data_IF_646574167004
#
_entry.id   IF_646574167004
#
_cell.length_a   1.000
_cell.length_b   1.000
_cell.length_c   1.000
_cell.angle_alpha   90.00
_cell.angle_beta   90.00
_cell.angle_gamma   90.00
#
_symmetry.space_group_name_H-M   'P 1'
#
loop_
_entity.id
_entity.type
_entity.pdbx_description
1 polymer ?
#
# COMPACT_ATOMS: atom_id res chain seq x y z
N UNK A 1 -10.76 23.37 -14.26
CA UNK A 1 -11.04 22.05 -14.67
C UNK A 1 -12.49 21.84 -14.17
N UNK A 2 -13.40 20.66 -14.50
CA UNK A 2 -15.00 20.26 -13.76
C UNK A 2 -15.04 19.58 -12.82
N UNK A 3 -15.48 20.84 -11.80
CA UNK A 3 -15.81 19.99 -10.01
C UNK A 3 -17.16 19.53 -10.16
N UNK A 4 -16.88 18.50 -9.79
CA UNK A 4 -17.88 17.88 -8.88
C UNK A 4 -19.22 18.22 -8.39
N UNK A 5 -18.51 19.63 -7.48
CA UNK A 5 -19.04 20.93 -6.93
C UNK A 5 -19.12 21.88 -7.51
N UNK A 6 -19.68 23.01 -6.84
CA UNK A 6 -19.63 24.43 -7.16
C UNK A 6 -18.97 24.70 -5.76
N UNK A 7 -17.46 25.14 -5.79
CA UNK A 7 -16.69 25.72 -5.06
C UNK A 7 -16.60 26.99 -5.22
N UNK A 8 -16.49 28.16 -3.92
CA UNK A 8 -16.39 29.40 -4.44
C UNK A 8 -14.78 29.43 -4.68
N UNK A 9 -14.56 30.42 -5.22
CA UNK A 9 -13.01 30.89 -5.65
C UNK A 9 -12.10 30.83 -4.46
N UNK A 10 -12.22 30.77 -3.16
CA UNK A 10 -11.45 30.55 -1.84
C UNK A 10 -11.04 29.31 -2.17
N UNK A 11 -12.25 28.65 -2.29
CA UNK A 11 -12.29 26.85 -1.87
C UNK A 11 -11.37 26.08 -2.97
N UNK A 12 -11.74 26.64 -4.31
CA UNK A 12 -10.77 26.71 -5.60
C UNK A 12 -9.91 26.79 -5.66
N UNK A 13 -8.87 27.71 -5.03
CA UNK A 13 -7.56 27.88 -4.80
C UNK A 13 -7.15 26.96 -3.98
N UNK A 14 -7.57 27.09 -2.40
CA UNK A 14 -7.54 25.80 -1.48
C UNK A 14 -6.99 24.82 -2.44
N UNK A 15 -7.60 24.01 -2.61
CA UNK A 15 -8.03 22.74 -3.97
C UNK A 15 -6.74 22.91 -4.83
N UNK A 16 -6.20 24.18 -5.56
CA UNK A 16 -5.27 23.80 -6.49
C UNK A 16 -4.15 24.03 -5.80
N UNK A 17 -3.52 24.51 -4.19
CA UNK A 17 -2.53 24.42 -3.16
C UNK A 17 -2.52 22.78 -2.61
N UNK A 18 -3.71 22.29 -2.15
CA UNK A 18 -3.61 21.00 -2.26
C UNK A 18 -2.80 19.79 -2.75
N UNK A 19 -3.33 20.23 -4.31
CA UNK A 19 -2.83 19.30 -5.27
C UNK A 19 -0.92 19.88 -5.62
N UNK A 20 -1.04 20.57 -5.38
CA UNK A 20 0.40 21.19 -5.57
C UNK A 20 1.53 20.93 -4.12
N UNK A 21 2.41 19.76 -4.55
CA UNK A 21 3.26 19.07 -3.65
C UNK A 21 4.35 19.58 -3.32
N UNK A 22 4.67 20.88 -4.04
CA UNK A 22 5.79 21.78 -3.67
C UNK A 22 5.06 22.71 -1.97
N UNK A 23 4.04 23.00 -2.21
CA UNK A 23 3.29 23.98 -0.89
C UNK A 23 3.76 23.85 0.58
N UNK A 24 3.95 24.06 1.11
CA UNK A 24 4.19 23.89 2.56
C UNK A 24 2.76 24.14 3.08
N UNK A 25 2.67 22.82 4.05
CA UNK A 25 1.94 22.85 4.92
C UNK A 25 1.30 23.95 5.76
N UNK A 26 2.42 24.57 6.68
CA UNK A 26 1.79 25.60 7.37
C UNK A 26 1.26 26.65 6.14
N UNK A 27 1.71 27.41 5.21
CA UNK A 27 1.14 27.82 4.51
C UNK A 27 -0.60 27.69 4.60
N UNK A 28 -0.60 26.17 3.54
CA UNK A 28 -2.06 25.90 3.11
C UNK A 28 -3.18 25.42 4.74
N UNK A 29 -2.39 25.45 5.99
CA UNK A 29 -3.27 25.41 7.15
C UNK A 29 -3.52 26.81 7.23
N UNK A 30 -3.08 27.82 7.42
CA UNK A 30 -2.99 29.47 7.19
C UNK A 30 -4.24 29.61 6.49
N UNK A 31 -4.01 29.19 5.15
CA UNK A 31 -4.91 29.58 4.18
C UNK A 31 -6.32 29.12 4.99
N UNK A 32 -6.68 27.92 5.23
CA UNK A 32 -7.89 27.31 5.73
C UNK A 32 -8.39 27.72 7.11
N UNK A 33 -7.71 29.07 7.98
CA UNK A 33 -7.72 29.01 9.00
C UNK A 33 -8.24 30.21 8.64
N UNK A 34 -7.62 30.97 7.64
CA UNK A 34 -7.85 32.11 6.92
C UNK A 34 -9.55 32.50 6.71
N UNK A 35 -9.88 31.63 6.01
CA UNK A 35 -11.36 30.96 5.24
C UNK A 35 -12.39 31.79 6.29
N UNK A 36 -12.74 33.37 6.27
CA UNK A 36 -13.88 34.13 7.03
C UNK A 36 -15.33 33.27 6.83
N UNK A 37 -16.11 32.90 7.63
CA UNK A 37 -17.91 32.11 7.38
C UNK A 37 -18.26 31.53 8.58
N UNK A 38 -19.41 31.16 8.28
CA UNK A 38 -20.12 30.51 9.48
C UNK A 38 -20.05 28.83 9.17
N UNK A 39 -19.49 28.33 10.72
CA UNK A 39 -18.58 27.26 10.80
C UNK A 39 -19.58 25.77 9.67
N UNK A 40 -20.92 25.82 9.65
CA UNK A 40 -21.92 24.51 8.28
C UNK A 40 -20.95 25.28 7.42
N UNK A 41 -21.05 26.58 6.70
CA UNK A 41 -20.53 26.55 5.44
C UNK A 41 -19.41 25.88 4.94
N UNK A 42 -18.59 26.73 6.10
CA UNK A 42 -16.67 25.91 6.25
C UNK A 42 -16.92 24.31 5.73
N UNK A 43 -17.53 23.87 6.76
CA UNK A 43 -17.33 22.66 7.24
C UNK A 43 -18.01 22.08 5.29
N UNK A 44 -19.34 22.56 4.90
CA UNK A 44 -19.64 21.71 3.87
C UNK A 44 -18.43 22.14 2.68
N UNK A 45 -18.11 23.08 2.52
CA UNK A 45 -17.24 23.97 1.21
C UNK A 45 -15.86 22.50 1.14
N UNK A 46 -15.19 22.57 2.32
CA UNK A 46 -13.97 21.53 2.69
C UNK A 46 -14.49 19.81 2.71
N UNK A 47 -15.87 19.60 2.78
CA UNK A 47 -16.37 18.19 2.50
C UNK A 47 -16.18 18.33 1.26
N UNK A 48 -16.57 18.90 0.29
CA UNK A 48 -16.94 19.07 -1.33
C UNK A 48 -15.38 19.01 -1.91
N UNK A 49 -14.09 19.94 -1.68
CA UNK A 49 -12.63 19.99 -1.32
C UNK A 49 -12.15 18.52 -1.47
N UNK A 50 -12.57 17.84 -0.22
CA UNK A 50 -12.41 16.38 0.15
C UNK A 50 -13.01 15.56 -0.61
N UNK A 51 -13.90 15.76 -0.90
CA UNK A 51 -14.48 14.81 -2.40
C UNK A 51 -14.07 14.98 -3.66
N UNK A 52 -13.66 16.13 -4.15
CA UNK A 52 -13.03 16.53 -5.16
C UNK A 52 -11.34 15.46 -4.94
N UNK A 53 -10.89 15.62 -4.27
CA UNK A 53 -9.44 15.10 -3.61
C UNK A 53 -9.39 13.55 -3.64
N UNK A 54 -10.82 12.97 -3.01
CA UNK A 54 -11.04 11.63 -2.97
C UNK A 54 -10.87 11.02 -4.30
N UNK A 55 -11.94 11.53 -5.45
CA UNK A 55 -12.55 11.38 -6.78
C UNK A 55 -10.82 11.10 -7.78
N UNK A 56 -9.68 12.12 -7.19
CA UNK A 56 -8.84 12.02 -7.82
C UNK A 56 -7.55 10.79 -7.33
N UNK A 57 -7.82 10.84 -6.16
CA UNK A 57 -7.41 9.56 -5.63
C UNK A 57 -7.69 7.96 -6.13
N UNK A 58 -8.70 7.63 -6.15
CA UNK A 58 -9.11 6.91 -7.13
C UNK A 58 -8.80 6.98 -8.15
N UNK A 59 -8.92 7.75 -9.20
CA UNK A 59 -8.17 8.14 -10.29
C UNK A 59 -6.42 7.59 -10.44
N UNK A 60 -6.03 8.17 -9.72
CA UNK A 60 -4.30 7.59 -9.21
C UNK A 60 -4.43 6.14 -9.25
N UNK A 61 -5.20 5.75 -8.03
CA UNK A 61 -5.17 4.24 -7.79
C UNK A 61 -5.38 3.37 -8.82
N UNK A 62 -6.59 3.88 -9.52
CA UNK A 62 -6.89 3.07 -11.21
C UNK A 62 -5.46 2.75 -12.01
N UNK A 63 -5.05 3.75 -11.82
CA UNK A 63 -4.10 4.09 -12.97
C UNK A 63 -2.08 3.31 -12.45
N UNK A 64 -2.29 3.46 -10.89
CA UNK A 64 -1.46 2.78 -10.26
C UNK A 64 -1.68 1.40 -10.48
N UNK A 65 -2.64 0.17 -10.44
CA UNK A 65 -2.98 -0.74 -10.75
C UNK A 65 -3.10 -1.36 -12.44
N UNK A 66 -3.33 -0.38 -13.34
CA UNK A 66 -3.06 -0.46 -14.47
C UNK A 66 -1.51 -0.55 -14.91
N UNK A 67 -0.57 0.48 -14.21
CA UNK A 67 0.90 0.07 -14.82
C UNK A 67 1.30 -1.03 -13.94
N UNK A 68 0.94 -1.44 -12.85
CA UNK A 68 1.41 -2.59 -11.86
C UNK A 68 1.30 -3.74 -12.76
N UNK A 69 0.02 -4.04 -13.33
CA UNK A 69 -0.44 -4.62 -14.65
C UNK A 69 0.57 -5.01 -15.39
N UNK A 70 0.59 -3.97 -16.38
CA UNK A 70 1.60 -3.91 -17.22
C UNK A 70 3.30 -4.39 -17.20
N UNK A 71 3.37 -3.73 -15.94
CA UNK A 71 4.77 -4.19 -15.38
C UNK A 71 4.71 -5.73 -15.07
N UNK A 72 3.83 -6.51 -14.76
CA UNK A 72 3.71 -7.75 -14.03
C UNK A 72 3.59 -8.69 -15.43
N UNK A 73 3.30 -8.11 -16.36
CA UNK A 73 3.25 -9.28 -17.56
C UNK A 73 4.72 -8.69 -18.50
N UNK A 74 5.09 -7.30 -18.45
CA UNK A 74 6.17 -7.24 -18.50
C UNK A 74 7.65 -8.52 -18.12
N UNK A 75 7.70 -8.44 -16.43
CA UNK A 75 7.97 -9.52 -15.81
C UNK A 75 7.77 -10.86 -16.27
N UNK A 76 6.09 -11.41 -16.37
CA UNK A 76 6.15 -12.80 -16.87
C UNK A 76 6.66 -13.27 -18.13
N UNK A 77 6.51 -12.33 -18.73
CA UNK A 77 7.70 -12.49 -20.41
C UNK A 77 8.88 -12.51 -20.08
N UNK A 78 9.45 -11.57 -19.70
CA UNK A 78 10.76 -12.04 -18.87
C UNK A 78 11.32 -13.68 -18.85
N UNK A 79 10.33 -13.83 -17.58
CA UNK A 79 10.53 -14.97 -17.15
C UNK A 79 10.11 -16.69 -18.10
N UNK A 80 9.00 -15.82 -18.92
CA UNK A 80 9.01 -16.97 -20.15
C UNK A 80 10.15 -17.37 -21.12
N UNK A 81 10.76 -15.84 -21.51
CA UNK A 81 11.98 -16.51 -22.16
C UNK A 81 13.27 -16.88 -21.88
N UNK A 82 13.46 -16.53 -20.52
CA UNK A 82 14.55 -17.20 -20.14
C UNK A 82 14.13 -18.79 -19.72
N UNK A 83 12.84 -19.24 -19.41
CA UNK A 83 12.20 -20.50 -19.17
C UNK A 83 12.46 -21.17 -20.81
N UNK A 84 12.22 -20.48 -22.01
CA UNK A 84 12.21 -21.25 -23.49
C UNK A 84 13.98 -21.01 -23.28
N UNK A 85 14.89 -20.67 -23.17
CA UNK A 85 16.28 -20.45 -23.52
C UNK A 85 17.19 -21.57 -22.53
N UNK A 86 16.12 -21.89 -21.50
CA UNK A 86 16.84 -22.67 -20.47
C UNK A 86 16.55 -24.39 -20.80
N UNK A 87 14.73 -24.41 -21.02
CA UNK A 87 14.77 -25.88 -22.23
C UNK A 87 15.22 -25.78 -23.63
N UNK A 88 15.95 -25.06 -24.18
CA UNK A 88 16.24 -25.30 -25.45
C UNK A 88 18.31 -25.23 -24.90
N UNK A 89 18.29 -25.07 -24.06
CA UNK A 89 19.55 -25.42 -23.68
C UNK A 89 19.44 -26.79 -23.15
N UNK A 90 18.49 -27.50 -22.21
CA UNK A 90 18.38 -28.56 -21.64
C UNK A 90 18.45 -29.93 -22.74
N UNK A 91 17.66 -29.41 -23.95
CA UNK A 91 16.80 -30.20 -24.82
C UNK A 91 18.15 -30.31 -26.12
N UNK A 92 18.84 -29.29 -26.13
CA UNK A 92 20.19 -29.21 -27.11
C UNK A 92 21.43 -29.84 -26.43
N UNK A 93 21.77 -30.25 -24.82
CA UNK A 93 22.66 -30.60 -23.88
C UNK A 93 23.64 -29.43 -23.69
N UNK A 94 23.64 -27.95 -24.85
CA UNK A 94 24.16 -26.87 -24.72
C UNK A 94 24.27 -26.55 -23.29
N UNK A 95 24.99 -26.87 -22.10
CA UNK A 95 24.29 -26.09 -20.61
C UNK A 95 25.51 -24.77 -20.63
N UNK A 96 26.39 -24.60 -21.19
CA UNK A 96 27.21 -23.26 -21.07
C UNK A 96 27.35 -22.56 -22.58
N UNK A 97 27.43 -21.89 -22.82
CA UNK A 97 27.81 -20.84 -23.98
C UNK A 97 28.00 -19.37 -24.04
N UNK A 98 28.62 -19.01 -25.03
CA UNK A 98 28.88 -16.94 -25.03
C UNK A 98 28.67 -16.54 -26.22
N UNK A 99 27.91 -15.60 -26.29
CA UNK A 99 27.78 -14.33 -27.52
C UNK A 99 28.74 -13.65 -27.47
N UNK A 100 28.82 -12.71 -28.73
CA UNK A 100 29.57 -11.76 -28.39
C UNK A 100 29.50 -10.87 -26.94
N UNK A 101 28.19 -10.68 -26.62
CA UNK A 101 27.70 -9.64 -25.85
C UNK A 101 27.30 -10.40 -24.19
N UNK A 102 26.71 -11.53 -24.35
CA UNK A 102 26.05 -12.08 -23.08
C UNK A 102 26.97 -13.80 -23.02
N UNK A 103 26.86 -14.28 -21.81
CA UNK A 103 27.26 -15.18 -21.62
C UNK A 103 26.32 -16.54 -20.80
N UNK A 104 25.89 -17.23 -20.78
CA UNK A 104 24.62 -18.50 -20.66
C UNK A 104 25.12 -19.56 -20.29
N UNK A 105 24.69 -19.81 -19.09
CA UNK A 105 24.99 -21.30 -17.81
C UNK A 105 24.07 -21.71 -17.25
N UNK A 106 23.32 -23.11 -17.27
CA UNK A 106 22.62 -23.81 -16.34
C UNK A 106 23.66 -23.86 -15.18
N UNK A 107 23.33 -23.43 -14.01
CA UNK A 107 23.88 -23.27 -12.84
C UNK A 107 22.69 -24.26 -11.82
N UNK A 108 23.22 -25.05 -11.03
CA UNK A 108 22.14 -25.65 -10.17
C UNK A 108 21.64 -24.86 -9.22
N UNK A 109 20.31 -24.67 -8.73
CA UNK A 109 20.00 -23.83 -7.92
C UNK A 109 20.22 -24.48 -6.66
N UNK A 110 20.30 -23.53 -5.28
CA UNK A 110 20.51 -24.15 -4.00
C UNK A 110 19.94 -25.29 -3.39
N UNK A 111 19.91 -26.28 -2.54
CA UNK A 111 18.75 -27.33 -2.14
C UNK A 111 17.62 -26.97 -1.77
N UNK A 112 16.80 -26.80 -2.01
CA UNK A 112 15.34 -26.52 -1.57
C UNK A 112 14.90 -27.44 -0.33
N UNK A 113 14.51 -27.39 0.71
CA UNK A 113 13.87 -28.06 1.53
C UNK A 113 12.65 -28.54 0.91
N UNK A 114 12.83 -29.60 1.01
CA UNK A 114 10.79 -30.15 0.54
C UNK A 114 10.67 -31.13 1.65
N UNK A 115 8.93 -30.12 1.96
CA UNK A 115 8.53 -31.25 3.26
C UNK A 115 7.86 -31.89 2.95
N UNK A 116 7.76 -33.56 3.00
CA UNK A 116 6.98 -34.29 2.70
C UNK A 116 6.30 -34.59 3.41
N UNK A 117 6.23 -34.65 4.87
CA UNK A 117 5.37 -34.57 5.95
C UNK A 117 5.86 -33.73 7.04
N UNK A 118 5.25 -32.56 7.14
CA UNK A 118 5.33 -31.51 8.55
C UNK A 118 5.01 -32.39 9.70
N UNK A 119 3.97 -33.52 9.98
CA UNK A 119 4.07 -34.09 11.20
C UNK A 119 5.00 -34.52 11.87
N UNK A 120 6.45 -35.32 10.55
CA UNK A 120 7.14 -35.68 11.37
C UNK A 120 8.54 -34.79 11.22
N UNK A 121 8.28 -33.69 11.43
CA UNK A 121 9.11 -32.56 11.81
C UNK A 121 9.45 -32.55 12.91
N UNK A 122 10.71 -33.08 13.78
CA UNK A 122 11.03 -32.38 15.32
C UNK A 122 10.99 -31.36 15.82
N UNK A 123 10.67 -31.24 17.09
CA UNK A 123 9.94 -29.92 17.97
C UNK A 123 11.23 -29.12 17.50
N UNK A 124 12.90 -29.36 17.58
CA UNK A 124 14.04 -28.79 17.53
C UNK A 124 13.88 -27.43 16.09
N UNK A 125 13.14 -28.18 15.17
CA UNK A 125 12.75 -27.46 13.44
C UNK A 125 11.60 -26.10 13.63
N UNK A 126 11.07 -26.39 14.82
CA UNK A 126 9.57 -25.60 15.02
C UNK A 126 10.11 -24.12 15.75
N UNK A 127 10.05 -23.25 15.48
CA UNK A 127 10.32 -21.70 15.76
C UNK A 127 9.05 -21.66 17.05
N UNK A 128 9.13 -22.02 17.79
CA UNK A 128 8.02 -21.45 19.45
C UNK A 128 7.71 -20.14 19.01
N UNK A 129 6.78 -19.69 18.53
CA UNK A 129 6.12 -18.47 18.49
C UNK A 129 5.66 -17.87 19.76
N UNK A 130 5.90 -16.94 19.76
CA UNK A 130 5.45 -15.88 21.42
C UNK A 130 3.96 -15.86 21.33
N UNK A 131 3.17 -15.75 22.59
CA UNK A 131 1.78 -15.83 22.36
C UNK A 131 1.32 -14.63 22.27
N UNK A 132 0.63 -14.54 21.02
CA UNK A 132 0.03 -13.74 20.84
C UNK A 132 -0.65 -12.51 21.06
N UNK A 133 -0.82 -11.87 21.61
CA UNK A 133 -1.93 -10.64 22.63
C UNK A 133 -2.64 -10.42 21.83
N UNK A 134 -3.73 -11.17 22.77
CA UNK A 134 -4.91 -10.71 22.11
C UNK A 134 -5.69 -9.14 23.02
N UNK A 135 -5.58 -8.11 22.12
CA UNK A 135 -5.66 -7.18 22.77
C UNK A 135 -7.68 -6.88 22.21
N UNK A 136 -8.12 -7.94 21.80
CA UNK A 136 -9.78 -7.65 21.99
C UNK A 136 -10.29 -8.38 23.13
N UNK A 137 -9.78 -9.28 23.59
CA UNK A 137 -9.80 -9.94 24.68
C UNK A 137 -9.39 -9.17 25.83
N UNK A 138 -8.48 -8.40 25.82
CA UNK A 138 -8.61 -7.41 27.15
C UNK A 138 -8.85 -6.44 27.22
N UNK A 139 -9.57 -6.23 25.92
CA UNK A 139 -10.29 -4.39 25.66
C UNK A 139 -11.69 -4.35 26.30
N UNK A 140 -11.76 -5.83 26.33
CA UNK A 140 -13.52 -6.81 26.66
C UNK A 140 -13.70 -7.06 27.90
N UNK A 141 -12.42 -7.21 28.28
CA UNK A 141 -12.28 -7.75 30.12
C UNK A 141 -12.02 -6.36 30.92
N UNK A 142 -11.45 -5.74 30.72
CA UNK A 142 -11.26 -3.94 30.53
C UNK A 142 -12.26 -3.57 30.88
N UNK A 143 -13.79 -3.72 30.09
CA UNK A 143 -14.34 -2.78 30.72
C UNK A 143 -15.55 -3.26 32.16
N UNK A 144 -14.93 -4.24 32.09
CA UNK A 144 -15.96 -4.85 33.85
C UNK A 144 -14.30 -4.82 34.93
N UNK A 145 -12.94 -4.49 34.59
CA UNK A 145 -12.44 -5.15 35.41
C UNK A 145 -11.09 -4.06 35.06
N UNK A 146 -10.95 -3.82 36.23
CA UNK A 146 -9.59 -2.35 35.97
C UNK A 146 -8.27 -3.07 36.50
N UNK A 147 -7.14 -2.96 35.81
CA UNK A 147 -5.39 -3.26 36.05
C UNK A 147 -4.76 -2.15 36.15
N UNK A 148 -3.57 -2.56 36.42
CA UNK A 148 -2.51 -1.67 36.84
C UNK A 148 -1.61 -1.42 35.37
N UNK A 149 -1.86 -2.86 34.06
CA UNK A 149 -0.85 -2.51 32.92
C UNK A 149 -1.42 -2.33 31.86
N UNK A 150 -2.97 -2.20 31.96
CA UNK A 150 -3.82 -1.52 30.98
C UNK A 150 -5.35 -0.77 31.20
N UNK A 151 -5.38 0.08 30.66
CA UNK A 151 -6.27 1.16 30.52
C UNK A 151 -6.93 1.72 29.27
N UNK A 152 -8.63 1.62 29.32
CA UNK A 152 -9.09 2.04 28.25
C UNK A 152 -8.94 3.84 28.12
N UNK A 153 -8.32 3.98 26.83
CA UNK A 153 -8.08 5.43 26.25
C UNK A 153 -8.84 5.56 25.00
N UNK A 154 -10.06 7.03 25.05
CA UNK A 154 -11.21 7.27 24.17
C UNK A 154 -10.91 8.12 23.51
N UNK A 155 -10.43 8.79 22.32
CA UNK A 155 -10.21 9.26 21.47
C UNK A 155 -11.36 10.09 20.73
N UNK A 156 -11.71 11.35 20.47
CA UNK A 156 -12.59 12.22 19.47
C UNK A 156 -12.17 12.32 18.31
N UNK A 157 -12.76 12.12 17.19
CA UNK A 157 -12.39 12.31 15.61
C UNK A 157 -13.32 12.88 14.79
N UNK A 158 -13.13 13.96 13.81
CA UNK A 158 -14.38 14.49 12.86
C UNK A 158 -15.29 13.04 12.29
N UNK A 159 -16.10 12.83 11.89
CA UNK A 159 -16.77 12.09 11.12
C UNK A 159 -17.96 13.20 10.25
N UNK A 160 -17.35 12.88 8.42
CA UNK A 160 -18.33 13.39 7.45
C UNK A 160 -18.83 12.06 7.56
N UNK A 161 -20.06 12.12 7.03
CA UNK A 161 -21.42 11.13 6.72
C UNK A 161 -22.00 11.58 5.13
#
# INVERSE_FOLDING_TARGET
>A
MATLYELTEEYRQLLDMMEDDSVDPEVLKDTLEGVDGELEIKAENCAKVMTELGGKIDLIDREMERLKQKKDVLNNNIKRIKQQIEKSMIDTGKRKFKTDLFSFGIQKNPPAVVIDQEDQIPEEYWVAQEPKLNRTAIKQWLKENEADWAHLTQTESLRIR
#
